data_IF_773483216597
#
_entry.id   IF_773483216597
#
_cell.length_a   1.000
_cell.length_b   1.000
_cell.length_c   1.000
_cell.angle_alpha   90.00
_cell.angle_beta   90.00
_cell.angle_gamma   90.00
#
_symmetry.space_group_name_H-M   'P 1'
#
loop_
_entity.id
_entity.type
_entity.pdbx_description
1 polymer ?
#
# COMPACT_ATOMS: atom_id res chain seq x y z
N UNK A 1 8.54 31.49 -12.96
CA UNK A 1 7.27 30.43 -12.26
C UNK A 1 8.78 29.42 -12.42
N UNK A 2 8.63 28.84 -10.63
CA UNK A 2 9.84 27.42 -11.13
C UNK A 2 8.81 26.37 -11.69
N UNK A 3 9.14 25.07 -12.22
CA UNK A 3 8.45 24.23 -12.43
C UNK A 3 8.81 22.87 -11.85
N UNK A 4 7.81 22.21 -11.28
CA UNK A 4 8.07 20.79 -10.30
C UNK A 4 8.74 19.74 -11.73
N UNK A 5 9.81 19.69 -11.35
CA UNK A 5 10.39 18.61 -12.16
C UNK A 5 10.89 17.41 -10.71
N UNK A 6 11.09 15.76 -11.61
CA UNK A 6 11.66 15.18 -10.59
C UNK A 6 13.15 15.18 -10.72
N UNK A 7 13.68 14.80 -9.26
CA UNK A 7 14.81 15.08 -9.40
C UNK A 7 15.27 13.87 -10.47
N UNK A 8 15.35 13.02 -10.62
CA UNK A 8 15.69 11.98 -11.59
C UNK A 8 15.99 12.46 -13.20
N UNK A 9 14.87 13.50 -13.53
CA UNK A 9 14.73 14.09 -14.76
C UNK A 9 15.98 15.52 -14.93
N UNK A 10 15.93 16.10 -13.36
CA UNK A 10 16.79 17.33 -13.64
C UNK A 10 17.69 17.31 -13.14
N UNK A 11 18.37 16.13 -12.71
CA UNK A 11 19.67 15.67 -12.35
C UNK A 11 20.20 14.42 -12.62
N UNK A 12 19.89 13.59 -12.04
CA UNK A 12 20.45 12.42 -12.49
C UNK A 12 20.12 11.58 -13.56
N UNK A 13 19.22 11.34 -14.54
CA UNK A 13 19.59 11.56 -15.71
C UNK A 13 20.93 12.36 -16.31
N UNK A 14 21.57 13.35 -16.27
CA UNK A 14 21.96 14.30 -16.96
C UNK A 14 23.45 14.27 -16.24
N UNK A 15 23.85 13.90 -15.51
CA UNK A 15 24.93 13.48 -14.72
C UNK A 15 25.71 12.96 -15.21
N UNK A 16 27.05 12.96 -15.27
CA UNK A 16 28.17 12.22 -15.91
C UNK A 16 28.94 11.77 -13.97
N UNK A 17 28.51 12.07 -13.02
CA UNK A 17 28.84 11.87 -11.38
C UNK A 17 28.28 10.85 -11.10
N UNK A 18 27.72 10.22 -11.54
CA UNK A 18 27.22 8.57 -10.75
C UNK A 18 27.81 7.97 -9.58
N UNK A 19 27.48 7.10 -8.50
CA UNK A 19 28.02 5.69 -8.10
C UNK A 19 26.65 5.28 -7.46
N UNK A 20 26.56 3.66 -8.13
CA UNK A 20 25.48 2.94 -7.47
C UNK A 20 26.20 1.87 -6.38
N UNK A 21 25.45 1.71 -5.52
CA UNK A 21 25.84 0.52 -4.15
C UNK A 21 24.59 -0.67 -4.71
N UNK A 22 25.11 -2.06 -4.78
CA UNK A 22 23.94 -2.97 -4.97
C UNK A 22 23.42 -3.07 -3.42
N UNK A 23 21.97 -2.99 -2.95
CA UNK A 23 21.34 -3.14 -2.04
C UNK A 23 20.70 -4.58 -2.15
N UNK A 24 20.94 -5.49 -1.32
CA UNK A 24 20.08 -6.73 -1.35
C UNK A 24 18.82 -7.17 -0.05
N UNK A 25 18.31 -5.96 0.03
CA UNK A 25 17.37 -5.70 1.59
C UNK A 25 15.80 -6.00 1.33
N UNK A 26 15.62 -6.70 0.50
CA UNK A 26 13.91 -6.87 0.38
C UNK A 26 13.59 -5.39 0.10
N UNK A 27 13.82 -4.54 -0.99
CA UNK A 27 13.15 -3.11 -0.96
C UNK A 27 12.32 -3.22 -2.16
N UNK A 28 11.11 -2.92 -1.47
CA UNK A 28 10.03 -2.36 -2.41
C UNK A 28 9.14 -1.07 -2.71
N UNK A 29 9.30 -0.46 -3.72
CA UNK A 29 9.09 0.68 -3.91
C UNK A 29 7.37 0.98 -3.14
N UNK A 30 6.57 0.12 -2.44
CA UNK A 30 5.83 0.31 -1.87
C UNK A 30 4.36 1.51 -2.64
N UNK A 31 4.33 0.99 -3.96
CA UNK A 31 4.04 2.39 -4.69
C UNK A 31 2.24 1.85 -4.49
N UNK A 32 2.10 0.52 -4.31
CA UNK A 32 0.57 0.16 -4.08
C UNK A 32 0.63 -0.67 -2.92
N UNK A 33 -0.49 -1.09 -2.34
CA UNK A 33 -1.21 -1.81 -1.45
C UNK A 33 -0.49 -3.36 -1.50
N UNK A 34 -1.15 -3.53 -3.02
CA UNK A 34 -1.08 -4.93 -3.06
C UNK A 34 0.74 -5.50 -2.72
N UNK A 35 1.49 -4.53 -2.97
CA UNK A 35 2.75 -4.84 -2.61
C UNK A 35 3.46 -4.96 -0.96
N UNK A 36 2.38 -4.00 -0.29
CA UNK A 36 2.29 -4.00 0.73
C UNK A 36 1.53 -5.55 1.48
N UNK A 37 0.42 -5.97 0.91
CA UNK A 37 0.07 -7.12 1.15
C UNK A 37 0.75 -8.57 0.90
N UNK A 38 1.66 -8.06 -0.34
CA UNK A 38 2.46 -9.32 -0.63
C UNK A 38 4.03 -9.62 0.49
N UNK A 39 3.95 -8.43 0.63
CA UNK A 39 5.30 -8.18 1.77
C UNK A 39 4.87 -8.91 3.61
N UNK A 40 3.37 -8.69 3.67
CA UNK A 40 2.75 -9.39 5.15
C UNK A 40 2.59 -10.69 4.88
N UNK A 41 2.85 -11.53 6.60
CA UNK A 41 2.69 -12.98 6.47
C UNK A 41 1.41 -13.29 6.13
N UNK A 42 0.79 -14.25 5.18
CA UNK A 42 -0.57 -14.17 4.69
C UNK A 42 -1.27 -15.54 5.52
N UNK A 43 -2.28 -15.70 5.67
CA UNK A 43 -3.06 -17.11 5.70
C UNK A 43 -3.28 -17.83 4.88
N UNK A 44 -3.82 -19.49 4.88
CA UNK A 44 -3.69 -20.28 3.83
C UNK A 44 -4.37 -19.52 2.63
N UNK A 45 -5.49 -18.89 2.98
CA UNK A 45 -6.47 -18.38 1.68
C UNK A 45 -5.77 -16.61 1.18
N UNK A 46 -4.23 -16.69 1.85
CA UNK A 46 -3.56 -15.14 1.16
C UNK A 46 -4.57 -14.12 2.08
N UNK A 47 -5.24 -14.47 3.24
CA UNK A 47 -5.50 -13.19 3.87
C UNK A 47 -4.31 -12.54 4.89
N UNK A 48 -4.67 -11.25 5.34
CA UNK A 48 -3.61 -10.86 6.21
C UNK A 48 -4.25 -9.86 6.94
N UNK A 49 -4.49 -9.91 8.62
CA UNK A 49 -5.02 -9.32 9.37
C UNK A 49 -3.98 -8.51 10.34
N UNK A 50 -3.77 -7.00 10.86
CA UNK A 50 -3.55 -6.17 11.47
C UNK A 50 -4.65 -5.60 12.42
N UNK A 51 -4.39 -5.61 13.79
CA UNK A 51 -5.59 -5.28 14.30
C UNK A 51 -6.90 -5.95 14.43
N UNK A 52 -7.82 -5.27 15.29
CA UNK A 52 -8.75 -6.52 15.69
C UNK A 52 -9.81 -6.37 14.63
N UNK A 53 -9.88 -7.67 13.89
CA UNK A 53 -10.52 -8.00 12.60
C UNK A 53 -11.29 -9.22 12.74
N UNK A 54 -12.24 -9.57 11.83
CA UNK A 54 -12.67 -10.82 11.56
C UNK A 54 -13.31 -11.06 10.38
N UNK A 55 -12.73 -12.32 9.22
CA UNK A 55 -12.95 -12.77 8.12
C UNK A 55 -13.20 -13.70 7.73
N UNK A 56 -14.79 -13.64 7.29
CA UNK A 56 -15.43 -15.15 6.97
C UNK A 56 -15.42 -15.01 5.49
N UNK A 57 -15.50 -16.33 4.68
CA UNK A 57 -15.14 -16.10 3.12
C UNK A 57 -14.56 -15.53 2.65
N UNK A 58 -13.55 -15.15 3.05
CA UNK A 58 -12.47 -13.89 2.40
C UNK A 58 -11.24 -14.86 1.79
N UNK A 59 -10.95 -14.38 0.87
CA UNK A 59 -9.56 -14.14 -0.19
C UNK A 59 -8.70 -13.36 -0.37
N UNK A 60 -7.56 -13.23 0.10
CA UNK A 60 -6.54 -12.31 -0.39
C UNK A 60 -7.19 -10.56 -0.24
N UNK A 61 -7.87 -10.83 1.10
CA UNK A 61 -8.06 -9.78 2.33
C UNK A 61 -7.08 -9.55 2.50
N UNK A 62 -6.89 -7.57 2.60
CA UNK A 62 -5.39 -7.07 3.68
C UNK A 62 -6.50 -6.35 4.68
N UNK A 63 -6.33 -6.40 6.20
CA UNK A 63 -7.13 -5.54 6.86
C UNK A 63 -6.14 -5.05 7.44
N UNK A 64 -5.71 -3.80 8.33
CA UNK A 64 -5.13 -2.91 8.89
C UNK A 64 -5.68 -2.12 9.67
N UNK A 65 -5.82 -2.26 11.05
CA UNK A 65 -6.54 -1.20 11.83
C UNK A 65 -5.99 -0.56 13.08
N UNK A 66 -5.76 0.28 13.26
CA UNK A 66 -5.08 0.81 14.46
C UNK A 66 -6.18 1.18 15.61
N UNK A 67 -7.29 0.73 14.97
CA UNK A 67 -8.25 0.54 16.62
C UNK A 67 -9.72 0.00 16.62
N UNK A 68 -10.52 0.78 15.65
CA UNK A 68 -11.56 0.07 15.24
C UNK A 68 -11.72 -1.67 14.44
N UNK A 69 -12.65 -2.29 15.29
CA UNK A 69 -12.79 -4.03 14.85
C UNK A 69 -13.59 -4.15 13.19
N UNK A 70 -13.19 -3.89 12.46
CA UNK A 70 -13.57 -4.46 11.31
C UNK A 70 -13.92 -5.90 10.91
N UNK A 71 -15.08 -6.46 10.15
CA UNK A 71 -15.37 -7.36 9.94
C UNK A 71 -15.72 -7.92 8.51
N UNK A 72 -15.57 -8.64 8.03
CA UNK A 72 -15.45 -8.63 6.47
C UNK A 72 -15.94 -9.90 6.04
N UNK A 73 -17.17 -10.12 4.74
CA UNK A 73 -17.97 -11.54 4.81
C UNK A 73 -17.71 -11.36 3.25
N UNK A 74 -17.19 -12.57 2.88
CA UNK A 74 -17.40 -13.01 1.12
C UNK A 74 -16.90 -11.75 -0.06
N UNK A 75 -15.84 -11.06 0.40
CA UNK A 75 -14.91 -10.67 -0.15
C UNK A 75 -13.88 -11.07 -0.79
N UNK A 76 -13.17 -10.97 -2.00
CA UNK A 76 -12.05 -11.22 -2.51
C UNK A 76 -11.10 -9.98 -3.28
N UNK A 77 -9.70 -10.58 -2.99
CA UNK A 77 -8.94 -9.33 -3.50
C UNK A 77 -8.81 -7.36 -3.04
N UNK A 78 -9.17 -7.35 -1.66
CA UNK A 78 -9.97 -5.99 -1.47
C UNK A 78 -8.77 -5.74 -0.13
N UNK A 79 -8.57 -4.45 -0.14
CA UNK A 79 -7.67 -4.45 1.34
C UNK A 79 -8.55 -2.71 2.18
N UNK A 80 -8.46 -3.03 2.41
CA UNK A 80 -9.13 -2.08 4.30
C UNK A 80 -8.44 -1.51 4.76
N UNK A 81 -8.27 -0.39 5.15
CA UNK A 81 -7.02 0.12 5.77
C UNK A 81 -7.95 1.09 6.77
N UNK A 82 -7.83 1.20 8.12
CA UNK A 82 -8.14 2.34 8.84
C UNK A 82 -6.70 2.80 9.91
N UNK A 83 -6.17 4.49 9.47
CA UNK A 83 -5.67 5.09 9.86
C UNK A 83 -6.18 6.42 10.33
N UNK A 84 -5.99 6.70 11.66
CA UNK A 84 -6.29 8.30 12.10
C UNK A 84 -7.88 8.63 12.05
N UNK A 85 -9.31 7.88 11.77
CA UNK A 85 -9.76 7.88 11.44
C UNK A 85 -10.40 8.24 10.29
N UNK A 86 -9.51 8.07 9.10
CA UNK A 86 -9.92 7.75 8.00
C UNK A 86 -10.22 6.50 7.77
N UNK A 87 -10.66 5.30 6.66
CA UNK A 87 -10.92 4.19 6.18
C UNK A 87 -10.63 4.36 4.75
N UNK A 88 -9.89 3.44 4.06
CA UNK A 88 -9.40 3.31 2.81
C UNK A 88 -10.26 2.03 2.55
N UNK A 89 -10.93 1.80 1.61
CA UNK A 89 -11.37 0.15 1.18
C UNK A 89 -10.79 0.31 -0.43
N UNK A 90 -10.64 -0.70 -1.10
CA UNK A 90 -10.09 -0.62 -2.19
C UNK A 90 -9.58 -2.09 -2.63
N UNK A 91 -10.09 -2.50 -4.05
CA UNK A 91 -9.54 -3.52 -4.41
C UNK A 91 -8.07 -3.58 -4.80
N UNK A 92 -7.27 -4.74 -4.87
CA UNK A 92 -5.77 -4.66 -5.34
C UNK A 92 -5.84 -3.98 -7.11
N UNK A 93 -6.87 -3.73 -7.20
CA UNK A 93 -6.36 -2.67 -8.86
C UNK A 93 -6.85 -1.48 -8.76
N UNK A 94 -7.86 -1.28 -8.01
CA UNK A 94 -7.81 -0.18 -7.33
C UNK A 94 -7.23 0.58 -6.27
N UNK A 95 -6.06 0.34 -6.42
CA UNK A 95 -4.91 0.80 -5.21
C UNK A 95 -4.19 2.07 -5.87
N UNK A 96 -3.57 2.18 -7.26
CA UNK A 96 -3.17 2.92 -7.92
C UNK A 96 -3.86 4.19 -7.97
N UNK A 97 -4.95 4.27 -7.63
CA UNK A 97 -6.20 5.73 -7.94
C UNK A 97 -6.16 6.24 -6.18
N UNK A 98 -5.75 5.64 -5.48
CA UNK A 98 -4.98 6.29 -4.01
C UNK A 98 -5.08 8.05 -3.55
N UNK A 99 -3.78 7.78 -4.76
CA UNK A 99 -3.43 9.34 -4.67
C UNK A 99 -4.09 10.57 -5.23
N UNK A 100 -4.84 10.20 -5.82
CA UNK A 100 -6.72 11.18 -6.20
C UNK A 100 -7.40 11.28 -5.22
N UNK A 101 -7.54 10.31 -3.98
CA UNK A 101 -8.62 11.06 -2.92
C UNK A 101 -7.56 12.25 -2.06
N UNK A 102 -9.12 12.89 -1.77
CA UNK A 102 -8.87 14.26 -0.84
C UNK A 102 -8.76 13.74 0.46
N UNK A 103 -7.90 13.54 1.14
CA UNK A 103 -7.74 12.98 2.75
C UNK A 103 -6.45 11.86 2.73
N UNK A 104 -6.55 11.37 1.82
CA UNK A 104 -5.22 10.05 1.80
C UNK A 104 -3.59 10.01 1.28
N UNK A 105 -3.78 11.82 1.67
CA UNK A 105 -2.07 11.98 1.53
C UNK A 105 -1.27 11.70 2.78
N UNK A 106 -1.70 11.08 4.04
CA UNK A 106 -1.23 10.69 5.46
C UNK A 106 -1.83 8.99 5.38
N UNK A 107 -1.96 8.62 4.19
CA UNK A 107 -2.04 7.32 4.43
C UNK A 107 -1.14 6.34 3.36
#
# INVERSE_FOLDING_TARGET
QIHSESVDYAVMENTDRAAMVPAAMGWSDIGNWEALHEARARDAAGNHVTGPAELIDCRNVLVDSDGPRVNVIGLENVMIVVDQGEILVTSAAGAQKVGKLHGASNQ
#
